data_IF_096675951314
#
_entry.id   IF_096675951314
#
_cell.length_a   1.000
_cell.length_b   1.000
_cell.length_c   1.000
_cell.angle_alpha   90.00
_cell.angle_beta   90.00
_cell.angle_gamma   90.00
#
_symmetry.space_group_name_H-M   'P 1'
#
loop_
_entity.id
_entity.type
_entity.pdbx_description
1 polymer ?
#
# COMPACT_ATOMS: atom_id res chain seq x y z
N UNK A 1 -2.13 -2.96 7.23
CA UNK A 1 -2.61 -2.42 8.44
C UNK A 1 -2.76 -1.27 9.17
N UNK A 2 -1.94 -0.30 8.76
CA UNK A 2 -2.62 0.45 9.28
C UNK A 2 -3.78 1.58 9.33
N UNK A 3 -5.12 1.27 8.50
CA UNK A 3 -5.93 1.46 7.67
C UNK A 3 -6.70 1.20 9.08
N UNK A 4 -6.63 0.27 10.08
CA UNK A 4 -7.89 -0.28 10.74
C UNK A 4 -7.11 0.42 12.33
N UNK A 5 -5.98 0.76 12.06
CA UNK A 5 -6.16 1.77 13.39
C UNK A 5 -5.34 3.13 13.21
N UNK A 6 -5.79 4.10 11.96
CA UNK A 6 -5.58 5.64 11.65
C UNK A 6 -7.38 5.78 12.09
N UNK A 7 -8.05 5.00 11.91
CA UNK A 7 -9.35 5.24 12.62
C UNK A 7 -9.75 5.13 13.81
N UNK A 8 -8.87 4.89 15.37
CA UNK A 8 -9.17 4.98 16.56
C UNK A 8 -7.76 5.87 17.02
N UNK A 9 -6.84 6.06 16.25
CA UNK A 9 -5.48 6.91 17.11
C UNK A 9 -5.38 8.45 16.29
N UNK A 10 -6.21 9.33 16.95
CA UNK A 10 -6.44 10.63 16.14
C UNK A 10 -5.03 11.23 16.64
N UNK A 11 -4.34 11.27 16.81
CA UNK A 11 -3.09 12.14 17.73
C UNK A 11 -1.61 11.59 16.07
N UNK A 12 -1.83 10.46 15.78
CA UNK A 12 -1.23 10.35 15.06
C UNK A 12 -1.96 9.89 13.58
N UNK A 13 -2.78 9.79 13.46
CA UNK A 13 -3.82 10.60 12.25
C UNK A 13 -3.16 10.44 11.09
N UNK A 14 -2.30 11.34 11.14
CA UNK A 14 -1.63 12.47 9.71
C UNK A 14 -0.25 10.81 9.65
N UNK A 15 0.20 10.07 10.68
CA UNK A 15 1.44 9.48 10.15
C UNK A 15 0.71 7.99 9.71
N UNK A 16 -0.04 7.40 10.33
CA UNK A 16 -0.96 6.66 9.79
C UNK A 16 -1.56 6.38 8.61
N UNK A 17 -2.21 7.97 7.82
CA UNK A 17 -2.57 8.06 6.57
C UNK A 17 -1.13 8.20 5.73
N UNK A 18 0.15 8.80 5.90
CA UNK A 18 1.08 8.12 5.03
C UNK A 18 1.63 6.48 4.77
N UNK A 19 1.33 5.95 6.04
CA UNK A 19 1.82 4.30 6.30
C UNK A 19 0.84 3.92 4.81
N UNK A 20 -0.64 3.76 5.09
CA UNK A 20 -1.28 3.30 4.24
C UNK A 20 -1.49 3.61 2.88
N UNK A 21 -1.21 5.13 2.25
CA UNK A 21 -0.67 5.35 1.50
C UNK A 21 0.38 4.79 0.86
N UNK A 22 1.09 4.56 1.57
CA UNK A 22 2.59 3.81 1.33
C UNK A 22 2.42 2.23 1.46
N UNK A 23 1.79 1.73 2.04
CA UNK A 23 1.18 0.21 1.76
C UNK A 23 0.98 0.22 0.17
N UNK A 24 -0.30 0.84 0.11
CA UNK A 24 -1.06 0.83 -1.38
C UNK A 24 -0.39 1.03 -2.10
N UNK A 25 0.13 1.97 -2.75
CA UNK A 25 1.35 2.26 -3.78
C UNK A 25 2.09 0.90 -3.75
N UNK A 26 3.19 0.45 -2.99
CA UNK A 26 3.45 -0.56 -3.19
C UNK A 26 3.17 -2.24 -3.12
N UNK A 27 2.07 -2.34 -2.96
CA UNK A 27 0.80 -3.32 -3.82
C UNK A 27 0.90 -3.03 -4.68
N UNK A 28 0.35 -1.99 -5.44
CA UNK A 28 0.05 -1.69 -7.15
C UNK A 28 1.94 -2.09 -7.59
N UNK A 29 2.70 -1.55 -7.01
CA UNK A 29 3.89 -1.62 -7.73
C UNK A 29 4.49 -2.88 -8.07
N UNK A 30 4.34 -4.14 -6.98
CA UNK A 30 4.30 -5.30 -7.17
C UNK A 30 3.03 -6.26 -7.77
N UNK A 31 1.86 -6.06 -7.81
CA UNK A 31 0.99 -6.18 -8.96
C UNK A 31 1.30 -5.51 -10.61
N UNK A 32 1.52 -4.73 -10.79
CA UNK A 32 2.17 -3.65 -11.46
C UNK A 32 3.27 -5.00 -12.12
N UNK A 33 4.73 -5.05 -11.48
CA UNK A 33 5.95 -6.20 -11.73
C UNK A 33 5.36 -7.46 -12.00
N UNK A 34 4.61 -8.20 -11.00
CA UNK A 34 3.53 -9.69 -11.40
C UNK A 34 3.27 -9.55 -12.93
N UNK A 35 2.45 -8.43 -13.77
CA UNK A 35 1.93 -8.72 -14.45
C UNK A 35 2.94 -7.98 -15.54
N UNK A 36 3.79 -7.24 -15.61
CA UNK A 36 4.97 -7.33 -16.34
C UNK A 36 5.49 -8.68 -16.57
N UNK A 37 6.23 -9.63 -15.54
CA UNK A 37 6.52 -10.52 -15.71
C UNK A 37 5.62 -11.50 -16.35
N UNK A 38 4.72 -11.77 -16.09
CA UNK A 38 3.98 -12.51 -16.99
C UNK A 38 3.67 -12.55 -18.55
N UNK A 39 3.49 -11.12 -18.58
CA UNK A 39 3.96 -10.79 -19.80
C UNK A 39 4.88 -11.40 -20.65
N UNK A 40 6.22 -10.79 -20.33
CA UNK A 40 7.30 -11.08 -20.77
C UNK A 40 7.79 -12.96 -20.52
N UNK A 41 7.14 -13.78 -20.15
CA UNK A 41 7.46 -15.12 -20.31
C UNK A 41 6.53 -15.47 -20.99
N UNK A 42 5.37 -15.00 -21.84
CA UNK A 42 4.77 -15.46 -22.79
C UNK A 42 5.34 -15.31 -24.38
#
# INVERSE_FOLDING_TARGET
MYRAVSDVDRWHHHELRYWVGYEERKAEEVAEQIQKNKSQAS
#
